data_IF_853554891836
#
_entry.id   IF_853554891836
#
_cell.length_a   1.000
_cell.length_b   1.000
_cell.length_c   1.000
_cell.angle_alpha   90.00
_cell.angle_beta   90.00
_cell.angle_gamma   90.00
#
_symmetry.space_group_name_H-M   'P 1'
#
loop_
_entity.id
_entity.type
_entity.pdbx_description
1 polymer ?
#
# COMPACT_ATOMS: atom_id res chain seq x y z
N UNK A 1 7.10 -0.46 -29.88
CA UNK A 1 8.81 -0.59 -29.71
C UNK A 1 8.77 0.57 -28.86
N UNK A 2 9.81 -0.19 -27.79
CA UNK A 2 10.11 0.91 -26.63
C UNK A 2 11.88 0.89 -26.37
N UNK A 3 12.19 1.57 -27.05
CA UNK A 3 13.83 1.87 -27.17
C UNK A 3 14.15 2.71 -26.07
N UNK A 4 14.54 2.30 -24.80
CA UNK A 4 14.72 2.88 -23.61
C UNK A 4 15.95 3.86 -24.51
N UNK A 5 15.95 5.13 -24.68
CA UNK A 5 17.09 5.88 -25.05
C UNK A 5 17.80 6.83 -23.51
N UNK A 6 19.28 6.61 -23.11
CA UNK A 6 19.95 7.51 -22.39
C UNK A 6 19.57 8.55 -22.61
N UNK A 7 18.31 9.44 -21.63
CA UNK A 7 18.54 10.87 -21.36
C UNK A 7 19.52 11.90 -21.57
N UNK A 8 20.57 11.23 -21.11
CA UNK A 8 21.83 11.93 -20.87
C UNK A 8 22.71 11.98 -22.05
N UNK A 9 23.27 11.09 -22.98
CA UNK A 9 23.69 11.04 -24.14
C UNK A 9 23.08 10.07 -25.29
N UNK A 10 21.64 10.13 -25.77
CA UNK A 10 21.01 9.31 -26.56
C UNK A 10 21.66 8.02 -26.81
N UNK A 11 22.40 7.24 -26.42
CA UNK A 11 22.68 5.85 -26.88
C UNK A 11 21.31 4.80 -26.28
N UNK A 12 21.19 3.54 -26.74
CA UNK A 12 20.78 2.99 -26.63
C UNK A 12 21.00 1.29 -25.90
N UNK A 13 22.40 1.86 -25.17
CA UNK A 13 23.27 0.79 -24.83
C UNK A 13 23.33 1.11 -23.41
N UNK A 14 22.97 -0.49 -22.45
CA UNK A 14 23.08 -0.19 -21.06
C UNK A 14 23.78 -1.82 -20.90
N UNK A 15 24.27 -1.71 -19.22
CA UNK A 15 24.28 -3.02 -18.71
C UNK A 15 23.45 -3.12 -17.30
N UNK A 16 22.33 -4.46 -17.09
CA UNK A 16 21.43 -4.26 -16.39
C UNK A 16 22.20 -5.22 -15.65
N UNK A 17 21.82 -4.35 -14.21
CA UNK A 17 22.36 -4.98 -13.04
C UNK A 17 21.12 -5.26 -12.45
N UNK A 18 20.99 -6.20 -11.78
CA UNK A 18 20.01 -6.69 -10.30
C UNK A 18 18.96 -5.74 -9.99
N UNK A 19 19.63 -4.30 -9.47
CA UNK A 19 18.34 -3.16 -9.42
C UNK A 19 18.44 -1.82 -10.00
N UNK A 20 19.49 -1.67 -10.82
CA UNK A 20 19.94 -0.20 -11.44
C UNK A 20 20.20 -1.18 -13.36
N UNK A 21 20.22 -0.31 -14.01
CA UNK A 21 20.82 -0.36 -15.03
C UNK A 21 21.68 0.88 -15.61
N UNK A 22 23.29 0.46 -16.18
CA UNK A 22 24.31 2.28 -16.34
C UNK A 22 24.21 2.30 -17.80
N UNK A 23 24.54 3.32 -18.31
CA UNK A 23 24.48 3.77 -19.35
C UNK A 23 25.80 3.07 -19.83
N UNK A 24 26.34 2.60 -21.08
CA UNK A 24 27.51 1.84 -21.17
C UNK A 24 28.82 3.28 -21.21
N UNK A 25 27.84 4.27 -22.33
CA UNK A 25 28.62 5.46 -23.05
C UNK A 25 28.95 6.50 -21.76
N UNK A 26 28.05 7.36 -21.21
CA UNK A 26 27.78 8.21 -20.12
C UNK A 26 28.04 7.73 -18.72
N UNK A 27 28.08 6.13 -18.20
CA UNK A 27 28.07 5.61 -17.00
C UNK A 27 27.03 6.15 -16.13
N UNK A 28 25.92 6.43 -16.80
CA UNK A 28 24.19 7.22 -16.04
C UNK A 28 23.65 5.91 -15.86
N UNK A 29 23.74 5.93 -14.80
CA UNK A 29 22.58 4.62 -13.96
C UNK A 29 21.10 5.36 -13.96
N UNK A 30 20.75 4.23 -13.68
CA UNK A 30 19.12 4.75 -14.40
C UNK A 30 18.56 3.28 -12.86
N UNK A 31 17.46 3.83 -12.08
CA UNK A 31 17.46 2.44 -10.87
C UNK A 31 16.26 1.87 -12.12
N UNK A 32 16.13 0.98 -12.49
CA UNK A 32 15.19 -0.64 -12.80
C UNK A 32 14.24 0.24 -11.41
N UNK A 33 13.31 0.62 -11.37
CA UNK A 33 12.00 0.10 -10.57
C UNK A 33 11.51 -0.83 -11.28
N UNK A 34 11.95 -2.25 -10.84
CA UNK A 34 11.02 -3.47 -10.47
C UNK A 34 10.04 -2.62 -10.00
N UNK A 35 8.86 -2.59 -10.48
CA UNK A 35 7.12 -3.28 -10.10
C UNK A 35 7.28 -4.26 -9.08
N UNK A 36 7.94 -3.70 -8.38
CA UNK A 36 7.58 -4.79 -6.67
C UNK A 36 6.67 -3.44 -6.47
N UNK A 37 5.19 -4.59 -6.86
CA UNK A 37 3.91 -4.44 -5.93
C UNK A 37 3.98 -3.78 -4.55
N UNK A 38 4.59 -2.39 -4.26
CA UNK A 38 4.90 -2.13 -3.39
C UNK A 38 3.32 -2.73 -2.10
N UNK A 39 3.63 -3.34 -1.15
CA UNK A 39 2.64 -3.49 -0.34
C UNK A 39 2.96 -1.91 0.42
N UNK A 40 1.68 -1.10 -0.42
CA UNK A 40 1.58 0.64 0.17
C UNK A 40 0.71 0.11 1.14
N UNK A 41 1.59 -0.21 2.60
CA UNK A 41 1.24 0.15 3.84
C UNK A 41 0.85 1.69 3.53
N UNK A 42 -0.04 2.59 2.48
CA UNK A 42 -1.20 3.46 3.08
C UNK A 42 -1.96 2.46 4.22
N UNK A 43 -1.73 2.33 5.35
CA UNK A 43 -2.61 1.99 6.14
C UNK A 43 -3.84 3.53 6.32
N UNK A 44 -4.52 3.39 5.35
CA UNK A 44 -5.68 4.44 5.02
C UNK A 44 -6.39 3.90 6.42
N UNK A 45 -6.62 4.77 7.21
CA UNK A 45 -7.25 4.50 8.56
C UNK A 45 -8.56 3.79 8.21
N UNK A 46 -9.37 3.79 6.96
CA UNK A 46 -10.38 3.51 5.95
C UNK A 46 -10.76 2.35 6.17
N UNK A 47 -9.39 1.60 5.76
CA UNK A 47 -8.89 0.16 5.65
C UNK A 47 -9.10 -0.43 7.06
N UNK A 48 -8.09 0.08 7.77
CA UNK A 48 -8.41 -0.40 9.50
C UNK A 48 -10.01 -0.64 9.67
N UNK A 49 -10.36 0.43 9.73
CA UNK A 49 -12.01 0.60 9.88
C UNK A 49 -12.90 -0.65 9.63
N UNK A 50 -12.65 -0.88 8.25
CA UNK A 50 -13.61 -1.90 7.50
C UNK A 50 -12.74 -3.29 7.78
N UNK A 51 -11.90 -3.64 7.82
CA UNK A 51 -11.26 -4.86 8.70
C UNK A 51 -11.73 -4.90 10.24
N UNK A 52 -11.43 -3.97 10.96
CA UNK A 52 -12.21 -4.13 12.57
C UNK A 52 -13.96 -4.77 12.21
N UNK A 53 -14.26 -3.80 11.37
CA UNK A 53 -15.76 -4.26 10.82
C UNK A 53 -16.45 -5.57 10.93
N UNK A 54 -15.41 -6.17 9.92
CA UNK A 54 -14.88 -7.46 9.48
C UNK A 54 -14.69 -8.45 10.65
N UNK A 55 -14.08 -7.87 11.55
CA UNK A 55 -14.07 -8.54 12.93
C UNK A 55 -14.70 -8.84 13.64
N UNK A 56 -15.46 -7.65 13.91
CA UNK A 56 -16.94 -7.82 14.55
C UNK A 56 -17.68 -8.82 14.06
N UNK A 57 -18.05 -8.69 12.84
CA UNK A 57 -18.88 -9.91 12.00
C UNK A 57 -18.27 -11.29 12.37
N UNK A 58 -16.90 -11.73 12.09
CA UNK A 58 -16.66 -13.07 12.26
C UNK A 58 -16.23 -13.77 13.81
N UNK A 59 -16.49 -12.77 14.73
CA UNK A 59 -16.03 -13.00 16.16
C UNK A 59 -16.90 -12.11 16.72
N UNK A 60 -18.34 -12.18 17.24
CA UNK A 60 -18.85 -11.79 17.79
C UNK A 60 -18.74 -11.67 19.09
N UNK A 61 -18.06 -12.45 19.90
CA UNK A 61 -17.67 -12.73 21.62
C UNK A 61 -16.78 -11.31 21.60
N UNK A 62 -16.04 -10.97 20.66
CA UNK A 62 -15.03 -9.28 20.88
C UNK A 62 -15.65 -8.67 20.06
N UNK A 63 -16.63 -8.73 19.07
CA UNK A 63 -17.07 -7.19 18.51
C UNK A 63 -17.25 -5.93 19.49
N UNK A 64 -17.72 -6.19 20.61
CA UNK A 64 -17.69 -5.25 21.18
C UNK A 64 -16.77 -4.67 21.72
N UNK A 65 -15.36 -5.04 21.76
CA UNK A 65 -13.82 -4.55 21.57
C UNK A 65 -13.13 -3.92 20.68
N UNK A 66 -13.87 -4.60 19.45
CA UNK A 66 -13.44 -4.33 18.11
C UNK A 66 -14.16 -3.26 17.76
N UNK A 67 -15.75 -2.82 18.07
CA UNK A 67 -16.63 -1.41 17.66
C UNK A 67 -15.83 -0.20 18.73
N UNK A 68 -15.72 -0.39 20.05
CA UNK A 68 -14.69 0.57 20.73
C UNK A 68 -13.69 1.37 19.97
N UNK A 69 -12.86 0.39 19.73
CA UNK A 69 -11.54 0.64 18.72
C UNK A 69 -11.87 1.57 17.38
N UNK A 70 -12.70 0.94 16.29
CA UNK A 70 -13.33 1.84 15.44
C UNK A 70 -13.96 3.27 16.07
N UNK A 71 -14.42 3.57 16.95
CA UNK A 71 -14.73 4.47 17.76
C UNK A 71 -14.07 5.83 18.25
N UNK A 72 -12.60 4.86 18.93
CA UNK A 72 -11.53 5.74 19.09
C UNK A 72 -10.91 6.33 18.10
N UNK A 73 -11.12 5.61 16.77
CA UNK A 73 -10.33 5.87 15.26
C UNK A 73 -11.45 7.34 14.40
N UNK A 74 -12.85 6.76 14.48
CA UNK A 74 -13.70 7.41 13.81
C UNK A 74 -15.08 7.41 14.74
N UNK A 75 -15.13 8.35 16.11
CA UNK A 75 -16.18 8.70 16.98
C UNK A 75 -17.38 8.69 16.33
N UNK A 76 -17.45 9.26 14.74
CA UNK A 76 -19.03 9.17 14.29
C UNK A 76 -19.32 7.83 13.29
N UNK A 77 -18.46 6.79 13.84
CA UNK A 77 -19.19 5.71 12.88
C UNK A 77 -20.60 5.20 13.38
N UNK A 78 -21.41 5.12 12.57
CA UNK A 78 -22.95 4.83 13.08
C UNK A 78 -22.80 3.40 13.15
N UNK A 79 -21.86 2.35 12.48
CA UNK A 79 -21.61 0.83 12.46
C UNK A 79 -21.27 0.66 13.74
N UNK A 80 -20.66 0.74 14.14
CA UNK A 80 -19.99 0.94 15.53
C UNK A 80 -20.61 1.23 16.81
N UNK A 81 -21.10 2.08 16.61
CA UNK A 81 -22.57 2.70 17.49
C UNK A 81 -23.29 1.60 17.71
N UNK A 82 -23.94 0.83 16.55
CA UNK A 82 -25.06 0.11 16.19
C UNK A 82 -24.76 -1.57 16.74
N UNK A 83 -23.23 -1.99 16.80
CA UNK A 83 -22.81 -2.80 17.13
C UNK A 83 -22.63 -2.87 18.90
N UNK A 84 -22.21 -1.78 19.33
CA UNK A 84 -22.46 -1.56 20.58
C UNK A 84 -23.68 -1.28 21.34
N UNK A 85 -24.74 -1.05 20.65
CA UNK A 85 -26.25 -1.31 21.06
C UNK A 85 -27.03 -2.79 20.79
N UNK A 86 -25.75 -3.93 20.49
CA UNK A 86 -26.39 -5.05 19.58
C UNK A 86 -26.50 -5.96 20.68
N UNK A 87 -25.05 -5.67 21.65
CA UNK A 87 -24.73 -6.73 22.92
C UNK A 87 -24.59 -6.06 24.24
#
# INVERSE_FOLDING_TARGET
>A
MNEMTCKKCGSNDFIEAEDYKVCMFCRTRYLIKKEIKSPTSTISVHDDIKMLLEKCKRDPANARRYANLILDINPSNAEARAILGRY
#
